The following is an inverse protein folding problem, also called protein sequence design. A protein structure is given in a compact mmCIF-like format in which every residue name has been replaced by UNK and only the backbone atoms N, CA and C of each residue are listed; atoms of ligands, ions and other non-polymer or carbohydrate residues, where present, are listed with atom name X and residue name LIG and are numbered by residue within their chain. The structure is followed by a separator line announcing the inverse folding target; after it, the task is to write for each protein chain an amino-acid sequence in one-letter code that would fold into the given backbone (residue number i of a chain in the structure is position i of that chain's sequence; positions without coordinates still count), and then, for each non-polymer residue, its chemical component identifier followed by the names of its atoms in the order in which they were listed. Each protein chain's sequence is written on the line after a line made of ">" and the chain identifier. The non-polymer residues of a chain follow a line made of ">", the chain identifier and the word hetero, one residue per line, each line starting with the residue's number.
data_IF_790677952625
#
_entry.id   IF_790677952625
#
_cell.length_a   1.000
_cell.length_b   1.000
_cell.length_c   1.000
_cell.angle_alpha   90.00
_cell.angle_beta   90.00
_cell.angle_gamma   90.00
#
_symmetry.space_group_name_H-M   'P 1'
#
loop_
_entity.id
_entity.type
_entity.pdbx_description
1 polymer ?
#
# COMPACT_ATOMS: atom_id res chain seq x y z
N UNK A 1 -41.47 7.68 22.52
CA UNK A 1 -40.70 8.54 21.10
C UNK A 1 -40.08 7.22 20.55
N UNK A 2 -40.45 6.48 19.92
CA UNK A 2 -39.81 5.18 19.25
C UNK A 2 -38.65 6.08 18.20
N UNK A 3 -37.95 4.69 18.40
CA UNK A 3 -36.36 4.32 17.52
C UNK A 3 -36.12 5.18 16.38
N UNK A 4 -37.11 4.71 15.95
CA UNK A 4 -37.66 4.95 14.19
C UNK A 4 -38.02 6.19 13.75
N UNK A 5 -37.94 7.14 14.83
CA UNK A 5 -38.42 8.53 14.24
C UNK A 5 -36.74 9.38 14.86
N UNK A 6 -35.41 9.23 15.93
CA UNK A 6 -34.45 9.56 15.81
C UNK A 6 -33.79 9.02 14.73
N UNK A 7 -33.77 7.83 13.94
CA UNK A 7 -33.41 7.61 12.57
C UNK A 7 -33.48 7.95 11.24
N UNK A 8 -35.10 8.65 11.35
CA UNK A 8 -35.35 9.49 10.25
C UNK A 8 -35.43 10.93 10.06
N UNK A 9 -35.13 11.43 11.79
CA UNK A 9 -34.53 12.96 11.80
C UNK A 9 -33.06 13.21 10.80
N UNK A 10 -32.55 11.68 11.29
CA UNK A 10 -30.86 11.95 11.34
C UNK A 10 -30.49 11.62 9.73
N UNK A 11 -31.43 11.08 8.82
CA UNK A 11 -31.45 10.42 7.26
C UNK A 11 -31.89 11.71 6.78
N UNK A 12 -32.88 12.68 7.21
CA UNK A 12 -33.40 13.96 6.97
C UNK A 12 -32.13 15.00 6.76
N UNK A 13 -31.45 15.49 8.21
CA UNK A 13 -30.52 16.41 7.66
C UNK A 13 -29.35 16.17 7.24
N UNK A 14 -29.16 14.48 6.57
CA UNK A 14 -27.90 14.54 5.70
C UNK A 14 -28.07 14.61 4.05
N UNK A 15 -29.37 14.69 4.04
CA UNK A 15 -30.46 15.13 2.53
C UNK A 15 -29.75 16.57 2.26
N UNK A 16 -30.37 17.67 3.28
CA UNK A 16 -30.10 18.90 3.10
C UNK A 16 -28.99 19.91 3.09
N UNK A 17 -27.68 18.97 3.44
CA UNK A 17 -26.58 20.06 3.13
C UNK A 17 -25.94 20.71 2.26
N UNK A 18 -26.19 21.36 1.87
CA UNK A 18 -26.08 22.38 0.44
C UNK A 18 -24.76 21.85 -0.27
N UNK A 19 -24.51 21.88 -1.72
CA UNK A 19 -23.27 21.95 -2.65
C UNK A 19 -23.27 23.64 -2.21
N UNK A 20 -21.18 23.65 -1.66
CA UNK A 20 -20.60 24.60 -1.70
C UNK A 20 -19.32 24.33 -2.54
N UNK A 21 -19.10 24.37 -3.42
CA UNK A 21 -18.01 24.77 -4.20
C UNK A 21 -16.64 24.95 -3.33
N UNK A 22 -16.13 24.17 -4.45
CA UNK A 22 -14.09 24.60 -3.90
C UNK A 22 -13.64 25.03 -5.20
N UNK A 23 -13.09 25.36 -5.35
CA UNK A 23 -12.50 26.48 -6.50
C UNK A 23 -11.22 25.97 -6.11
N UNK A 24 -9.92 25.82 -7.10
CA UNK A 24 -8.30 26.09 -6.88
C UNK A 24 -8.03 26.96 -6.90
N UNK A 25 -7.30 27.89 -5.69
CA UNK A 25 -6.49 28.59 -5.85
C UNK A 25 -5.53 28.30 -4.29
N UNK A 26 -5.09 28.07 -3.93
CA UNK A 26 -3.49 28.51 -3.03
C UNK A 26 -2.35 28.18 -3.38
N UNK A 27 -1.16 29.00 -4.16
CA UNK A 27 -0.37 28.72 -4.49
C UNK A 27 0.65 29.84 -3.33
N UNK A 28 1.52 29.32 -2.50
CA UNK A 28 2.56 30.24 -1.84
C UNK A 28 3.72 30.65 -2.60
N UNK A 29 3.78 32.33 -3.05
CA UNK A 29 5.08 32.83 -3.72
C UNK A 29 5.82 32.93 -2.81
N UNK A 30 7.34 32.94 -3.58
CA UNK A 30 8.08 33.23 -2.84
C UNK A 30 8.48 34.21 -1.83
N UNK A 31 9.02 34.79 -0.67
CA UNK A 31 9.50 35.69 -0.12
C UNK A 31 10.62 36.62 -0.38
N UNK A 32 10.32 38.02 -0.05
CA UNK A 32 11.48 38.74 -0.36
C UNK A 32 12.13 39.36 1.10
N UNK A 33 13.33 39.81 -0.09
CA UNK A 33 14.87 39.97 0.70
C UNK A 33 14.67 41.27 1.31
N UNK A 34 16.30 41.19 2.24
CA UNK A 34 16.95 42.42 2.67
C UNK A 34 16.61 43.40 4.04
N UNK A 35 17.32 42.88 5.68
CA UNK A 35 18.68 43.12 5.57
C UNK A 35 18.54 44.59 7.03
N UNK A 36 19.84 45.25 8.24
CA UNK A 36 20.46 44.59 8.28
C UNK A 36 20.73 44.77 9.47
N UNK A 37 21.08 43.38 10.66
CA UNK A 37 22.84 44.16 10.89
C UNK A 37 23.22 43.32 12.02
N UNK A 38 24.26 42.56 11.77
CA UNK A 38 25.26 42.40 13.04
C UNK A 38 26.07 40.96 12.82
N UNK A 39 27.53 41.35 11.81
CA UNK A 39 28.61 40.34 12.23
C UNK A 39 29.03 39.76 13.32
N UNK A 40 28.10 37.88 12.88
CA UNK A 40 29.27 37.00 13.33
C UNK A 40 29.67 36.24 12.29
N UNK A 41 30.68 35.67 11.62
CA UNK A 41 31.50 35.04 10.80
C UNK A 41 30.71 33.54 11.21
N UNK A 42 30.22 32.27 10.36
CA UNK A 42 29.88 31.35 10.87
C UNK A 42 29.83 30.45 9.21
N UNK A 43 30.73 30.13 8.40
CA UNK A 43 30.57 29.46 7.65
C UNK A 43 29.95 28.09 7.47
N UNK A 44 28.86 28.37 7.07
CA UNK A 44 28.22 26.42 6.75
C UNK A 44 29.98 26.03 6.29
N UNK A 45 29.08 24.77 7.22
CA UNK A 45 30.54 24.09 6.86
C UNK A 45 29.80 22.92 5.69
N UNK A 46 30.39 23.05 4.97
CA UNK A 46 30.41 21.75 3.23
C UNK A 46 31.32 21.38 4.41
N UNK A 47 30.72 19.77 4.57
CA UNK A 47 31.36 18.82 4.50
C UNK A 47 31.94 18.36 3.18
N UNK A 48 33.42 18.77 3.13
CA UNK A 48 34.34 18.63 2.22
C UNK A 48 34.45 16.95 2.24
N UNK A 49 33.42 16.42 0.99
CA UNK A 49 33.86 14.97 1.00
C UNK A 49 35.23 14.82 -0.34
N UNK A 50 36.22 13.45 0.60
CA UNK A 50 37.60 13.56 -0.16
C UNK A 50 37.41 12.29 -1.14
N UNK A 51 38.02 13.02 -2.37
CA UNK A 51 38.24 11.53 -3.26
C UNK A 51 38.58 10.05 -2.84
N UNK A 52 37.67 9.45 -3.57
CA UNK A 52 37.63 7.88 -3.05
C UNK A 52 38.98 7.26 -3.76
N UNK A 53 39.66 8.01 -4.58
CA UNK A 53 41.26 7.22 -5.23
C UNK A 53 42.27 7.48 -4.42
N UNK A 54 42.88 5.69 -4.02
CA UNK A 54 43.97 5.63 -3.27
C UNK A 54 45.23 6.69 -3.56
N UNK A 55 45.62 7.63 -2.80
CA UNK A 55 46.33 8.66 -3.11
C UNK A 55 46.00 10.06 -3.23
N UNK A 56 44.86 10.27 -3.60
CA UNK A 56 43.95 11.74 -3.54
C UNK A 56 43.50 12.43 -2.79
N UNK A 57 43.63 13.30 -2.07
CA UNK A 57 42.74 13.80 -0.92
C UNK A 57 42.13 15.59 -1.28
N UNK A 58 42.05 15.45 -2.31
CA UNK A 58 41.46 16.49 -3.34
C UNK A 58 40.12 16.83 -2.75
N UNK A 59 39.51 17.75 -2.96
CA UNK A 59 37.84 17.90 -2.81
C UNK A 59 37.21 17.29 -3.98
N UNK A 60 36.08 16.23 -3.38
CA UNK A 60 35.21 15.71 -3.93
C UNK A 60 34.03 16.68 -4.89
N UNK A 61 33.91 17.00 -6.05
CA UNK A 61 32.89 17.80 -7.50
C UNK A 61 31.90 17.11 -7.78
N UNK A 62 32.37 15.37 -8.23
CA UNK A 62 32.12 14.80 -8.86
C UNK A 62 31.27 13.13 -8.44
N UNK A 63 30.48 12.63 -8.71
CA UNK A 63 29.51 11.21 -8.53
C UNK A 63 29.63 10.88 -9.41
N UNK A 64 29.45 9.42 -9.18
CA UNK A 64 29.27 8.36 -10.37
C UNK A 64 27.62 7.74 -10.65
N UNK A 65 26.90 8.30 -11.98
CA UNK A 65 25.48 8.25 -11.88
C UNK A 65 25.09 7.00 -12.19
N UNK A 66 25.67 6.13 -11.81
CA UNK A 66 25.43 4.58 -11.56
C UNK A 66 25.12 4.36 -9.64
N UNK A 67 26.54 4.54 -9.00
CA UNK A 67 25.99 5.34 -7.94
C UNK A 67 24.59 5.90 -7.21
N UNK A 68 24.27 7.14 -7.66
CA UNK A 68 23.24 7.57 -7.76
C UNK A 68 22.18 6.93 -8.24
N UNK A 69 22.01 6.31 -9.17
CA UNK A 69 20.59 5.37 -9.36
C UNK A 69 20.67 3.93 -8.50
N UNK A 70 21.48 4.06 -8.17
CA UNK A 70 21.78 2.49 -7.29
C UNK A 70 21.34 3.13 -5.37
N UNK A 71 21.58 4.23 -5.02
CA UNK A 71 20.90 4.51 -4.37
C UNK A 71 22.62 4.13 -3.04
N UNK A 72 23.53 4.06 -3.80
CA UNK A 72 24.72 4.07 -3.21
C UNK A 72 25.42 4.92 -2.66
N UNK A 73 25.70 5.48 -1.41
CA UNK A 73 26.02 6.27 -0.99
C UNK A 73 27.77 6.38 -0.84
N UNK A 74 28.72 7.18 -1.32
CA UNK A 74 29.94 7.22 -0.89
C UNK A 74 30.61 7.67 -2.48
N UNK A 75 29.92 7.38 -3.30
CA UNK A 75 30.96 7.70 -4.86
C UNK A 75 31.26 8.79 -5.07
N UNK A 76 32.73 9.30 -4.66
CA UNK A 76 32.98 10.85 -5.13
C UNK A 76 34.66 11.02 -5.28
N UNK A 77 34.72 11.79 -6.41
CA UNK A 77 35.60 12.04 -7.31
C UNK A 77 35.78 13.72 -7.22
N UNK A 78 37.35 13.53 -7.77
CA UNK A 78 37.40 14.91 -7.97
C UNK A 78 37.99 15.74 -9.16
N UNK A 79 38.19 14.55 -10.33
CA UNK A 79 38.45 14.56 -11.24
C UNK A 79 38.01 13.10 -12.48
N UNK A 80 38.08 13.39 -13.30
CA UNK A 80 37.63 12.59 -15.15
C UNK A 80 38.76 11.60 -14.67
N UNK A 81 40.03 12.03 -14.74
CA UNK A 81 41.40 10.60 -14.29
C UNK A 81 41.21 9.81 -13.13
N UNK A 82 40.55 10.48 -11.52
CA UNK A 82 40.16 9.78 -10.67
C UNK A 82 39.26 8.66 -11.05
N UNK A 83 38.20 9.29 -11.70
CA UNK A 83 37.10 8.33 -11.69
C UNK A 83 37.63 7.23 -12.70
N UNK A 84 38.58 7.49 -14.54
CA UNK A 84 39.24 6.37 -14.72
C UNK A 84 39.85 5.33 -14.26
N UNK A 85 41.09 5.93 -13.61
CA UNK A 85 41.56 5.13 -12.06
C UNK A 85 41.05 4.22 -11.26
N UNK A 86 39.50 5.02 -10.39
CA UNK A 86 39.26 4.04 -9.47
C UNK A 86 37.97 3.13 -10.44
N UNK A 87 38.19 3.40 -11.47
CA UNK A 87 36.91 2.85 -12.11
C UNK A 87 36.61 1.35 -11.77
N UNK A 88 37.89 0.54 -11.98
CA UNK A 88 38.12 -1.08 -11.71
C UNK A 88 37.94 -1.88 -10.86
N UNK A 89 37.91 -0.90 -9.26
CA UNK A 89 37.73 -1.17 -8.11
C UNK A 89 36.19 -0.86 -7.56
N UNK A 90 35.94 0.10 -8.00
CA UNK A 90 34.69 0.86 -7.80
C UNK A 90 33.78 0.38 -8.57
N UNK A 91 33.71 -0.36 -9.75
CA UNK A 91 31.98 -1.20 -10.25
C UNK A 91 32.17 -2.41 -10.09
N UNK A 92 33.07 -3.15 -8.61
CA UNK A 92 33.05 -3.85 -8.23
C UNK A 92 32.16 -4.04 -6.49
N UNK A 93 31.42 -2.72 -6.12
CA UNK A 93 31.10 -2.39 -5.15
C UNK A 93 29.44 -2.24 -5.91
N UNK A 94 29.47 -1.92 -7.20
CA UNK A 94 27.88 -1.80 -7.68
C UNK A 94 27.23 -3.56 -7.78
N UNK A 95 28.76 -4.39 -7.36
CA UNK A 95 27.79 -6.13 -7.86
C UNK A 95 27.90 -6.50 -6.35
N UNK A 96 28.29 -6.18 -5.74
CA UNK A 96 27.73 -6.25 -3.86
C UNK A 96 26.77 -5.59 -3.65
N UNK A 97 26.49 -3.92 -3.90
CA UNK A 97 25.21 -3.65 -3.49
C UNK A 97 23.82 -4.12 -4.43
N UNK A 98 24.10 -4.65 -5.12
CA UNK A 98 22.62 -5.39 -6.24
C UNK A 98 22.63 -6.68 -5.42
N UNK A 99 23.36 -7.49 -4.56
CA UNK A 99 23.27 -8.52 -3.89
C UNK A 99 22.72 -7.93 -2.46
N UNK A 100 22.95 -6.89 -1.70
CA UNK A 100 22.54 -6.34 -0.55
C UNK A 100 20.87 -6.12 -0.73
N UNK A 101 20.83 -5.31 -1.89
CA UNK A 101 19.15 -5.32 -2.00
C UNK A 101 18.70 -6.34 -1.76
N UNK A 102 18.75 -7.65 -2.65
CA UNK A 102 17.61 -8.68 -2.26
C UNK A 102 18.19 -9.63 -1.33
N UNK A 103 19.05 -8.80 -0.13
CA UNK A 103 18.87 -9.33 1.14
C UNK A 103 18.42 -8.43 2.32
N UNK A 104 18.24 -7.31 2.14
CA UNK A 104 17.19 -6.51 3.31
C UNK A 104 15.98 -6.60 2.77
N UNK A 105 14.96 -7.25 1.82
CA UNK A 105 13.99 -7.60 1.34
C UNK A 105 13.80 -8.57 2.71
N UNK A 106 14.71 -9.54 2.58
CA UNK A 106 14.45 -10.60 3.48
C UNK A 106 14.98 -10.76 4.37
N UNK A 107 15.21 -9.73 5.32
CA UNK A 107 15.70 -9.58 6.93
C UNK A 107 14.68 -8.91 7.81
N UNK A 108 13.34 -8.91 6.94
CA UNK A 108 12.26 -8.19 7.89
C UNK A 108 11.06 -9.18 7.81
N UNK A 109 11.07 -10.09 7.80
CA UNK A 109 10.04 -11.16 8.10
C UNK A 109 10.71 -12.66 8.23
N UNK A 110 11.68 -12.28 9.27
CA UNK A 110 11.32 -13.71 10.63
C UNK A 110 10.29 -13.78 10.88
N UNK A 111 8.93 -14.73 10.65
CA UNK A 111 8.30 -15.04 11.01
C UNK A 111 7.27 -16.07 10.01
N UNK A 112 8.16 -17.36 9.44
CA UNK A 112 7.61 -18.27 9.27
C UNK A 112 6.89 -18.10 7.78
N UNK A 113 7.66 -17.72 6.82
CA UNK A 113 7.17 -17.76 5.48
C UNK A 113 7.22 -19.02 5.17
N UNK A 114 6.94 -20.22 6.10
CA UNK A 114 6.90 -21.80 5.58
C UNK A 114 5.62 -21.53 4.47
N UNK A 115 5.77 -21.22 3.02
CA UNK A 115 4.41 -20.84 2.43
C UNK A 115 4.39 -22.89 1.63
N UNK A 116 3.32 -23.61 2.39
CA UNK A 116 3.24 -24.81 2.28
C UNK A 116 2.27 -24.92 1.09
N UNK A 117 3.14 -25.49 -0.35
CA UNK A 117 1.65 -25.90 -1.07
C UNK A 117 1.04 -27.20 -0.61
N UNK A 118 -0.40 -26.74 -0.23
CA UNK A 118 -1.24 -28.39 0.26
C UNK A 118 -1.27 -29.08 -0.78
N UNK A 119 -0.64 -29.03 -2.37
CA UNK A 119 -1.07 -30.05 -2.89
C UNK A 119 -0.04 -30.29 -3.85
N UNK A 120 1.15 -30.93 -3.32
CA UNK A 120 2.10 -31.34 -4.04
C UNK A 120 1.99 -32.24 -4.74
N UNK A 121 2.99 -31.80 -5.78
CA UNK A 121 2.56 -32.69 -6.85
C UNK A 121 1.20 -32.44 -8.28
N UNK A 122 0.23 -31.69 -7.84
CA UNK A 122 -0.10 -30.63 -8.53
C UNK A 122 0.34 -29.65 -9.41
N UNK A 123 0.05 -29.51 -10.78
CA UNK A 123 0.31 -29.19 -12.25
C UNK A 123 -0.64 -28.01 -12.48
N UNK A 124 -0.42 -26.70 -11.67
CA UNK A 124 -0.87 -25.89 -12.13
C UNK A 124 -0.51 -25.56 -13.12
N UNK A 125 -1.67 -24.48 -13.60
CA UNK A 125 -1.65 -24.30 -14.93
C UNK A 125 -1.00 -22.57 -15.27
N UNK A 126 -0.33 -21.66 -14.66
CA UNK A 126 -0.46 -20.52 -14.69
C UNK A 126 0.91 -20.18 -13.38
N UNK A 127 1.15 -19.20 -13.50
CA UNK A 127 2.09 -18.21 -12.20
C UNK A 127 1.44 -18.37 -10.87
N UNK A 128 0.08 -18.14 -10.36
CA UNK A 128 -0.32 -18.19 -9.60
C UNK A 128 -0.14 -19.34 -8.74
N UNK A 129 -0.18 -19.29 -7.63
CA UNK A 129 0.17 -20.03 -6.61
C UNK A 129 -0.62 -19.92 -4.77
N UNK A 130 -1.06 -21.03 -4.54
CA UNK A 130 -1.55 -20.89 -3.17
C UNK A 130 -0.73 -20.23 -1.84
N UNK A 131 -1.29 -19.54 -1.55
CA UNK A 131 0.15 -18.92 -0.10
C UNK A 131 -0.70 -19.54 1.49
N UNK A 132 -0.09 -20.40 1.70
CA UNK A 132 -0.51 -20.76 2.98
C UNK A 132 0.10 -20.76 4.53
N UNK A 133 -0.01 -20.61 5.66
CA UNK A 133 -1.42 -21.07 6.04
C UNK A 133 -2.18 -19.61 5.92
N UNK A 134 -3.71 -20.18 5.59
CA UNK A 134 -4.47 -19.30 5.49
C UNK A 134 -4.85 -18.48 6.65
N UNK A 135 -5.50 -17.34 7.03
CA UNK A 135 -5.82 -17.05 8.32
C UNK A 135 -7.09 -17.34 8.96
N UNK A 136 -6.87 -17.58 10.16
CA UNK A 136 -8.07 -17.97 10.62
C UNK A 136 -9.59 -17.56 10.09
N UNK A 137 -10.08 -18.30 9.97
CA UNK A 137 -11.77 -17.51 9.89
C UNK A 137 -12.70 -16.49 10.53
N UNK A 138 -12.88 -15.20 9.91
CA UNK A 138 -13.12 -14.19 10.53
C UNK A 138 -14.30 -14.35 11.22
N UNK A 139 -14.42 -13.60 12.48
CA UNK A 139 -15.67 -13.73 13.18
C UNK A 139 -16.94 -12.88 12.70
N UNK A 140 -18.17 -13.73 12.52
CA UNK A 140 -19.22 -13.17 12.03
C UNK A 140 -19.72 -12.52 13.64
N UNK A 141 -20.15 -11.20 13.82
CA UNK A 141 -21.30 -11.04 15.38
C UNK A 141 -22.67 -11.85 15.47
N UNK A 142 -23.04 -12.11 16.40
CA UNK A 142 -23.82 -13.01 16.07
C UNK A 142 -25.84 -12.20 16.43
N UNK A 143 -25.41 -10.68 16.08
CA UNK A 143 -26.25 -9.62 15.97
C UNK A 143 -27.31 -10.06 14.32
N UNK A 144 -26.09 -10.40 13.61
CA UNK A 144 -26.61 -10.47 12.22
C UNK A 144 -27.46 -11.93 11.89
N UNK A 145 -28.25 -11.80 11.18
CA UNK A 145 -28.97 -12.88 10.53
C UNK A 145 -27.99 -14.60 9.64
N UNK A 146 -28.28 -15.26 10.15
CA UNK A 146 -27.43 -15.96 9.36
C UNK A 146 -27.93 -17.17 8.70
N UNK A 147 -27.53 -17.03 7.32
CA UNK A 147 -27.91 -18.30 6.22
C UNK A 147 -28.20 -19.72 7.01
N UNK A 148 -28.85 -20.23 6.85
CA UNK A 148 -29.17 -21.96 7.19
C UNK A 148 -27.70 -23.16 6.83
N UNK A 149 -26.80 -22.74 6.21
CA UNK A 149 -25.71 -23.46 5.53
C UNK A 149 -24.69 -22.73 6.72
N UNK A 150 -24.78 -21.73 7.44
CA UNK A 150 -23.70 -20.97 8.00
C UNK A 150 -23.05 -21.64 8.86
N UNK A 151 -24.07 -22.78 9.87
CA UNK A 151 -23.60 -23.50 10.75
C UNK A 151 -23.77 -25.11 10.34
N UNK A 152 -23.72 -25.11 9.05
CA UNK A 152 -23.55 -26.79 8.38
C UNK A 152 -22.01 -27.05 8.64
N UNK A 153 -21.80 -28.41 9.40
CA UNK A 153 -20.38 -28.71 9.01
C UNK A 153 -19.79 -29.07 7.74
N UNK A 154 -20.45 -29.20 6.47
CA UNK A 154 -19.88 -29.41 5.56
C UNK A 154 -20.56 -28.12 4.77
N UNK A 155 -21.05 -26.98 5.31
CA UNK A 155 -21.68 -25.91 4.04
C UNK A 155 -22.19 -25.97 3.57
N UNK A 156 -23.09 -27.04 3.70
CA UNK A 156 -24.30 -27.33 2.26
C UNK A 156 -25.64 -26.84 2.99
N UNK A 157 -26.08 -26.20 2.09
CA UNK A 157 -27.67 -25.71 2.21
C UNK A 157 -28.63 -26.67 2.49
N UNK A 158 -29.58 -27.08 3.56
CA UNK A 158 -30.53 -27.11 3.83
C UNK A 158 -31.74 -27.51 2.73
N UNK A 159 -31.51 -29.37 2.19
CA UNK A 159 -32.14 -29.38 1.01
C UNK A 159 -33.84 -28.86 1.38
N UNK A 160 -34.23 -27.95 0.31
CA UNK A 160 -35.66 -27.15 0.17
C UNK A 160 -36.16 -28.30 -0.43
N UNK A 161 -37.58 -28.68 0.70
CA UNK A 161 -38.76 -29.58 0.46
C UNK A 161 -39.23 -28.93 -0.65
N UNK A 162 -39.44 -29.58 -1.88
CA UNK A 162 -40.47 -29.56 -2.90
C UNK A 162 -41.60 -29.00 -2.41
N UNK A 163 -41.54 -27.87 -3.76
CA UNK A 163 -42.70 -26.84 -2.70
C UNK A 163 -44.68 -27.25 -3.16
N UNK A 164 -44.81 -26.92 -1.93
CA UNK A 164 -46.42 -27.14 -1.71
C UNK A 164 -46.92 -25.51 -2.21
N UNK A 165 -46.25 -24.86 -2.75
CA UNK A 165 -46.60 -23.33 -3.26
C UNK A 165 -45.72 -23.18 -3.81
N UNK A 166 -45.53 -22.38 -5.20
CA UNK A 166 -45.17 -21.33 -5.52
C UNK A 166 -44.60 -20.16 -5.11
N UNK A 167 -43.43 -20.19 -4.55
CA UNK A 167 -43.01 -19.10 -3.56
C UNK A 167 -43.68 -17.76 -4.24
N UNK A 168 -44.82 -16.81 -3.93
CA UNK A 168 -45.48 -16.26 -4.11
C UNK A 168 -44.69 -14.78 -3.79
N UNK A 169 -44.02 -14.55 -4.86
CA UNK A 169 -42.90 -13.08 -4.97
C UNK A 169 -44.04 -12.23 -4.61
N UNK A 170 -44.04 -12.08 -2.89
CA UNK A 170 -43.89 -10.66 -2.73
C UNK A 170 -43.26 -9.89 -3.07
N UNK A 171 -44.20 -8.57 -3.53
CA UNK A 171 -43.30 -7.18 -3.62
C UNK A 171 -42.28 -6.71 -2.49
N UNK A 172 -42.43 -7.41 -1.33
CA UNK A 172 -40.89 -7.59 -0.44
C UNK A 172 -40.24 -8.23 -0.48
N UNK A 173 -39.89 -9.13 -1.17
CA UNK A 173 -38.51 -9.58 -1.83
C UNK A 173 -37.77 -9.10 -2.80
N UNK A 174 -38.70 -8.54 -3.90
CA UNK A 174 -38.12 -7.35 -4.73
C UNK A 174 -37.00 -6.41 -4.17
N UNK A 175 -37.74 -5.66 -2.88
CA UNK A 175 -37.13 -4.64 -2.31
C UNK A 175 -36.09 -4.96 -1.38
N UNK A 176 -36.28 -6.35 -0.73
CA UNK A 176 -34.89 -6.64 -0.25
C UNK A 176 -33.49 -7.44 -0.67
N UNK A 177 -33.97 -7.58 -1.99
CA UNK A 177 -32.92 -8.16 -3.39
C UNK A 177 -32.33 -6.62 -3.71
N UNK A 178 -33.20 -5.80 -3.91
CA UNK A 178 -32.12 -4.68 -4.45
C UNK A 178 -31.26 -4.22 -3.63
N UNK A 179 -32.28 -4.04 -2.17
CA UNK A 179 -31.61 -3.44 -1.04
C UNK A 179 -29.84 -4.22 -0.51
N UNK A 180 -29.62 -5.44 -0.75
CA UNK A 180 -28.96 -6.67 -0.80
C UNK A 180 -27.85 -6.68 -1.54
N UNK A 181 -28.06 -6.09 -3.26
CA UNK A 181 -27.53 -5.86 -4.44
C UNK A 181 -26.71 -4.66 -4.32
N UNK A 182 -27.29 -3.47 -3.61
CA UNK A 182 -26.68 -1.86 -3.54
C UNK A 182 -25.48 -2.26 -2.29
N UNK A 183 -25.97 -3.09 -1.55
CA UNK A 183 -25.16 -3.50 -0.10
C UNK A 183 -23.64 -4.10 -0.83
N UNK A 184 -24.38 -5.16 -1.49
CA UNK A 184 -22.55 -5.81 -2.00
C UNK A 184 -21.97 -4.92 -2.91
N UNK A 185 -22.42 -4.48 -4.06
CA UNK A 185 -21.79 -3.35 -4.63
C UNK A 185 -20.81 -2.67 -3.36
N UNK A 186 -21.47 -1.90 -2.70
CA UNK A 186 -20.88 -0.82 -2.08
C UNK A 186 -19.59 -1.76 -1.48
N UNK A 187 -19.48 -2.93 -0.77
CA UNK A 187 -18.75 -3.57 -0.21
C UNK A 187 -17.67 -3.70 -1.29
N UNK A 188 -17.69 -4.27 -2.71
CA UNK A 188 -17.30 -4.65 -3.57
C UNK A 188 -15.90 -3.31 -3.82
N UNK A 189 -16.60 -2.26 -4.15
CA UNK A 189 -16.34 -0.37 -4.14
C UNK A 189 -14.79 -0.20 -3.28
N UNK A 190 -15.36 -0.48 -1.75
CA UNK A 190 -14.95 -0.89 -0.90
C UNK A 190 -13.61 -0.86 -0.69
N UNK A 191 -14.18 -2.57 -0.95
CA UNK A 191 -12.52 -3.58 -0.76
C UNK A 191 -11.57 -2.95 -2.10
N UNK A 192 -11.98 -2.82 -3.42
CA UNK A 192 -11.11 -1.86 -4.18
C UNK A 192 -10.28 -0.71 -4.10
N UNK A 193 -11.31 0.19 -3.41
CA UNK A 193 -10.57 1.74 -2.73
C UNK A 193 -9.22 0.84 -2.07
N UNK A 194 -9.46 0.43 -0.95
CA UNK A 194 -8.51 -0.25 -0.23
C UNK A 194 -7.52 -0.55 -0.49
N UNK A 195 -7.86 -1.69 -1.95
CA UNK A 195 -6.66 -2.53 -2.51
C UNK A 195 -5.94 -1.38 -3.37
N UNK A 196 -5.87 -0.27 -3.93
CA UNK A 196 -5.40 0.86 -4.85
C UNK A 196 -4.72 1.63 -3.97
N UNK A 197 -5.11 2.08 -2.58
CA UNK A 197 -4.39 2.82 -1.62
C UNK A 197 -3.27 2.51 -0.87
N UNK A 198 -2.83 0.66 -1.24
CA UNK A 198 -2.08 0.12 -0.74
C UNK A 198 -0.92 -0.29 -1.77
N UNK A 199 -1.01 0.13 -3.19
CA UNK A 199 -0.05 -0.34 -3.99
C UNK A 199 0.78 1.00 -4.86
#
# INVERSE_FOLDING_TARGET
>A
MSIYGIALAAILEFLSGDLARFSPADRPSTPPSLHPSRLRAGMAAIETRECETEGCSSEAKLQCPTCIKLGIQGSYFCSQECFKGSWATHKQMHKKAKEDKNQDEAKNCVENDTNTDPWPGYRYTGKLRPHYPLTPMRHVPGNIERPDYADHPLGNATPLRPPQLLLSFKKSFAVHLKIFSRLVFFVMNCVDIKTRHFI
#
